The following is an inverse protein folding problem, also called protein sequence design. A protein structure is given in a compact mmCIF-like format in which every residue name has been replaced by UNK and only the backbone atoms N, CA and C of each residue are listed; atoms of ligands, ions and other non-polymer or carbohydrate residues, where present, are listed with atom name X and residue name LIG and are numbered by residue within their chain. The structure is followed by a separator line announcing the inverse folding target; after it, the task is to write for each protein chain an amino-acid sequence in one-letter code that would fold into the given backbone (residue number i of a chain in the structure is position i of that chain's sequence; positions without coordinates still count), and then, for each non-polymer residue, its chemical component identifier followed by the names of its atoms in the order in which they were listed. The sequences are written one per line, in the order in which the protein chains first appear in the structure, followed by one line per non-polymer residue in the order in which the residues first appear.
data_IF_079013942196
#
_entry.id   IF_079013942196
#
_cell.length_a   1.000
_cell.length_b   1.000
_cell.length_c   1.000
_cell.angle_alpha   90.00
_cell.angle_beta   90.00
_cell.angle_gamma   90.00
#
_symmetry.space_group_name_H-M   'P 1'
#
loop_
_entity.id
_entity.type
_entity.pdbx_description
1 polymer ?
#
# COMPACT_ATOMS: atom_id res chain seq x y z
N UNK A 1 -5.24 -51.00 14.01
CA UNK A 1 -3.69 -50.81 12.96
C UNK A 1 -4.12 -49.02 12.75
N UNK A 2 -3.10 -48.18 13.08
CA UNK A 2 -3.47 -46.90 13.41
C UNK A 2 -2.81 -45.86 12.08
N UNK A 3 -3.54 -45.45 11.39
CA UNK A 3 -3.03 -44.46 10.41
C UNK A 3 -2.41 -43.44 11.11
N UNK A 4 -1.32 -42.61 10.80
CA UNK A 4 -0.62 -41.51 11.47
C UNK A 4 -1.12 -40.32 10.19
N UNK A 5 -1.92 -39.33 10.74
CA UNK A 5 -2.20 -38.47 10.31
C UNK A 5 -1.24 -37.20 9.88
N UNK A 6 -0.79 -37.34 8.37
CA UNK A 6 0.83 -36.38 7.80
C UNK A 6 -0.24 -34.58 7.85
N UNK A 7 0.54 -33.66 8.79
CA UNK A 7 0.55 -33.06 9.35
C UNK A 7 0.73 -31.98 7.82
N UNK A 8 1.15 -32.42 6.62
CA UNK A 8 1.79 -31.55 5.54
C UNK A 8 1.18 -30.71 4.98
N UNK A 9 1.40 -29.21 5.02
CA UNK A 9 1.09 -28.48 4.09
C UNK A 9 -0.22 -28.11 3.46
N UNK A 10 -1.03 -27.45 4.31
CA UNK A 10 -2.28 -26.63 3.90
C UNK A 10 -1.33 -25.03 2.46
N UNK A 11 -1.22 -25.81 1.55
CA UNK A 11 -0.21 -24.52 1.13
C UNK A 11 -1.68 -24.20 0.08
N UNK A 12 -2.55 -23.58 0.77
CA UNK A 12 -3.59 -22.49 0.40
C UNK A 12 -2.75 -21.13 -0.53
N UNK A 13 -2.85 -21.96 -1.91
CA UNK A 13 -2.24 -20.39 -2.73
C UNK A 13 -2.70 -19.33 -2.49
N UNK A 14 -2.00 -18.52 -2.93
CA UNK A 14 -2.53 -16.73 -2.29
C UNK A 14 -3.60 -16.88 -2.96
N UNK A 15 -4.75 -16.52 -2.29
CA UNK A 15 -6.15 -15.92 -2.45
C UNK A 15 -5.91 -14.45 -2.84
N UNK A 16 -6.11 -13.79 -4.59
CA UNK A 16 -6.30 -12.37 -4.21
C UNK A 16 -7.12 -12.37 -3.37
N UNK A 17 -5.90 -11.69 -2.46
CA UNK A 17 -6.50 -10.58 -1.10
C UNK A 17 -6.55 -9.18 -1.36
N UNK A 18 -7.65 -9.04 -1.33
CA UNK A 18 -8.35 -7.63 -1.95
C UNK A 18 -7.71 -6.51 -0.36
N UNK A 19 -6.73 -5.49 -0.66
CA UNK A 19 -6.37 -4.79 0.90
C UNK A 19 -7.11 -3.63 0.67
N UNK A 20 -7.44 -3.22 1.95
CA UNK A 20 -8.37 -2.20 2.45
C UNK A 20 -7.47 -1.19 3.22
N UNK A 21 -7.25 0.10 2.97
CA UNK A 21 -6.90 1.60 3.23
C UNK A 21 -7.82 2.33 3.51
N UNK A 22 -7.31 2.91 4.25
CA UNK A 22 -8.43 3.89 5.14
C UNK A 22 -7.62 5.17 5.33
N UNK A 23 -7.62 6.51 4.95
CA UNK A 23 -6.84 7.50 5.11
C UNK A 23 -8.16 8.40 5.50
N UNK A 24 -7.93 8.81 7.13
CA UNK A 24 -8.77 9.94 7.24
C UNK A 24 -8.18 11.41 7.02
N UNK A 25 -7.05 11.61 7.47
CA UNK A 25 -6.33 13.06 7.11
C UNK A 25 -5.19 13.27 5.92
N UNK A 26 -4.94 14.46 6.25
CA UNK A 26 -4.21 14.82 4.62
C UNK A 26 -2.53 14.60 5.30
N UNK A 27 -2.76 14.52 6.88
CA UNK A 27 -1.39 14.10 7.15
C UNK A 27 -0.85 12.38 6.86
N UNK A 28 -2.11 12.15 7.39
CA UNK A 28 -1.30 10.34 7.28
C UNK A 28 -1.58 10.31 5.38
N UNK A 29 -2.31 10.81 4.93
CA UNK A 29 -2.26 10.46 3.27
C UNK A 29 -0.95 11.18 2.78
N UNK A 30 -0.28 12.43 3.32
CA UNK A 30 1.29 12.30 2.96
C UNK A 30 2.38 11.92 3.38
N UNK A 31 2.07 11.40 5.03
CA UNK A 31 3.08 10.35 4.83
C UNK A 31 2.55 8.75 4.57
N UNK A 32 1.64 8.66 4.00
CA UNK A 32 1.65 7.36 3.02
C UNK A 32 2.05 7.56 2.03
N UNK A 33 1.70 8.59 1.25
CA UNK A 33 2.22 8.67 -0.17
C UNK A 33 3.80 8.77 -0.46
N UNK A 34 3.60 7.82 -1.87
CA UNK A 34 5.30 7.72 -2.22
C UNK A 34 5.31 8.37 -3.81
N UNK A 35 6.01 9.99 -3.51
CA UNK A 35 5.59 10.64 -5.18
C UNK A 35 6.96 10.22 -6.14
N UNK A 36 7.95 10.19 -5.31
CA UNK A 36 9.46 9.58 -5.67
C UNK A 36 9.09 8.59 -6.90
N UNK A 37 7.54 7.85 -6.86
CA UNK A 37 7.69 6.18 -7.53
C UNK A 37 7.31 7.14 -9.02
N UNK A 38 7.67 7.15 -10.66
CA UNK A 38 6.95 7.11 -11.64
C UNK A 38 5.87 7.41 -11.60
N UNK A 39 5.27 6.12 -11.02
CA UNK A 39 3.53 6.65 -11.46
C UNK A 39 2.71 6.67 -9.90
N UNK A 40 3.95 7.07 -9.44
CA UNK A 40 3.09 7.52 -7.64
C UNK A 40 3.03 6.27 -7.08
N UNK A 41 2.63 5.95 -5.67
CA UNK A 41 2.14 4.95 -4.92
C UNK A 41 2.64 5.74 -3.30
N UNK A 42 2.19 4.41 -2.73
CA UNK A 42 1.09 4.51 -1.19
C UNK A 42 1.88 3.62 -0.36
N UNK A 43 2.81 4.17 0.70
CA UNK A 43 2.45 2.85 1.59
C UNK A 43 1.27 2.00 2.57
N UNK A 44 1.14 0.94 2.71
CA UNK A 44 0.28 0.36 3.26
C UNK A 44 1.11 -0.80 4.72
N UNK A 45 0.25 -0.32 5.53
CA UNK A 45 0.55 -0.89 7.03
C UNK A 45 0.05 -2.45 6.96
N UNK A 46 0.84 -3.31 6.80
CA UNK A 46 0.05 -4.49 7.13
C UNK A 46 1.78 -5.54 7.50
N UNK A 47 1.24 -7.05 8.45
CA UNK A 47 1.65 -7.77 8.86
C UNK A 47 1.76 -8.92 7.94
N UNK A 48 1.02 -8.98 6.50
CA UNK A 48 0.89 -9.88 5.82
C UNK A 48 2.29 -10.19 4.92
N UNK A 49 2.81 -11.38 4.34
CA UNK A 49 3.79 -11.83 4.10
C UNK A 49 4.04 -11.21 2.87
N UNK A 50 4.23 -10.17 2.06
CA UNK A 50 4.40 -9.78 0.76
C UNK A 50 6.22 -9.77 0.28
N UNK A 51 6.50 -9.97 -1.40
CA UNK A 51 7.99 -10.03 -1.51
C UNK A 51 7.58 -9.06 -2.91
N UNK A 52 8.97 -8.36 -3.29
CA UNK A 52 8.90 -7.04 -3.92
C UNK A 52 8.53 -7.88 -5.26
N UNK A 53 7.66 -7.34 -6.06
CA UNK A 53 6.85 -7.70 -7.34
C UNK A 53 5.22 -8.12 -7.34
N UNK A 54 5.02 -8.51 -6.41
CA UNK A 54 3.83 -9.06 -5.64
C UNK A 54 2.47 -8.30 -6.88
N UNK A 55 1.72 -8.64 -7.30
CA UNK A 55 0.46 -7.82 -7.66
C UNK A 55 -0.31 -7.37 -6.30
N UNK A 56 -0.84 -6.29 -6.29
CA UNK A 56 -1.43 -5.96 -5.22
C UNK A 56 -3.01 -5.00 -5.59
N UNK A 57 -4.22 -5.49 -5.26
CA UNK A 57 -5.32 -4.81 -5.38
C UNK A 57 -5.99 -4.07 -4.45
N UNK A 58 -6.24 -3.13 -4.34
CA UNK A 58 -6.49 -2.48 -2.63
C UNK A 58 -7.83 -1.70 -3.18
N UNK A 59 -8.42 -1.42 -2.34
CA UNK A 59 -9.24 -0.15 -1.95
C UNK A 59 -9.04 0.88 -0.85
N UNK A 60 -9.22 2.23 -1.86
CA UNK A 60 -8.35 3.36 -1.13
C UNK A 60 -9.94 4.00 -0.69
N UNK A 61 -9.92 4.80 0.30
CA UNK A 61 -10.81 5.91 1.14
C UNK A 61 -10.05 7.04 1.05
N UNK A 62 -10.52 8.31 1.27
CA UNK A 62 -9.37 8.94 1.04
C UNK A 62 -10.59 10.19 1.66
N UNK A 63 -10.51 10.27 3.17
CA UNK A 63 -10.84 11.34 4.19
C UNK A 63 -12.51 11.98 3.73
N UNK A 64 -12.74 12.77 3.61
CA UNK A 64 -14.36 12.55 3.21
C UNK A 64 -14.88 12.11 2.04
N UNK A 65 -14.34 11.79 1.29
CA UNK A 65 -14.74 10.87 0.07
C UNK A 65 -15.43 10.22 0.27
N UNK A 66 -16.59 9.90 -0.47
CA UNK A 66 -17.76 8.89 0.13
C UNK A 66 -17.55 8.02 -0.96
N UNK A 67 -16.80 7.78 -1.50
CA UNK A 67 -16.28 6.30 -2.61
C UNK A 67 -14.78 5.78 -2.34
N UNK A 68 -14.92 3.92 -2.33
CA UNK A 68 -13.72 3.53 -2.05
C UNK A 68 -13.07 3.11 -3.97
N UNK A 69 -11.77 3.91 -4.02
CA UNK A 69 -11.26 3.64 -4.64
C UNK A 69 -10.57 1.97 -5.12
N UNK A 70 -10.85 1.46 -6.21
CA UNK A 70 -10.15 0.12 -6.96
C UNK A 70 -8.86 0.75 -7.30
N UNK A 71 -7.85 0.42 -7.01
CA UNK A 71 -6.37 0.47 -7.40
C UNK A 71 -5.59 -0.54 -7.68
N UNK A 72 -5.40 -0.90 -8.49
CA UNK A 72 -3.90 -1.78 -8.78
C UNK A 72 -2.60 -1.42 -9.21
N UNK A 73 -2.11 -1.96 -7.99
CA UNK A 73 -0.62 -1.58 -8.03
C UNK A 73 0.34 -2.98 -7.57
N UNK A 74 1.87 -2.24 -7.60
CA UNK A 74 2.75 -3.28 -6.88
C UNK A 74 3.82 -3.17 -6.06
N UNK A 75 4.24 -4.38 -5.23
CA UNK A 75 4.68 -3.53 -4.49
C UNK A 75 6.68 -3.58 -4.93
N UNK A 76 7.04 -2.62 -4.22
CA UNK A 76 7.96 -2.49 -4.85
C UNK A 76 9.21 -1.97 -3.51
N UNK A 77 8.49 -2.22 -2.40
CA UNK A 77 9.20 -2.16 -0.99
C UNK A 77 8.49 -2.61 0.07
N UNK A 78 9.08 -2.95 0.95
CA UNK A 78 9.36 -4.11 2.05
C UNK A 78 9.60 -3.88 3.17
N UNK A 79 9.04 -3.07 3.62
CA UNK A 79 9.73 -2.66 5.33
C UNK A 79 8.58 -3.80 6.59
N UNK A 80 9.84 -4.80 6.69
CA UNK A 80 10.11 -5.90 8.07
C UNK A 80 9.94 -5.34 8.97
N UNK A 81 8.49 -6.54 10.32
CA UNK A 81 9.06 -5.81 11.77
C UNK A 81 9.77 -5.60 11.84
N UNK A 82 10.00 -4.63 12.72
CA UNK A 82 11.32 -4.22 14.03
C UNK A 82 12.46 -3.58 12.70
N UNK A 83 11.86 -2.86 11.85
CA UNK A 83 12.88 -2.25 11.19
C UNK A 83 13.19 -1.05 11.77
N UNK A 84 14.51 -0.77 11.70
CA UNK A 84 15.20 0.17 12.55
C UNK A 84 14.85 1.82 12.59
N UNK A 85 14.44 2.62 13.80
CA UNK A 85 13.90 4.01 14.00
C UNK A 85 12.18 3.58 13.90
N UNK A 86 11.74 2.62 14.44
CA UNK A 86 10.22 2.25 14.67
C UNK A 86 9.33 2.80 13.82
N UNK A 87 9.88 1.86 12.88
CA UNK A 87 8.93 2.43 11.35
C UNK A 87 7.89 0.85 11.17
N UNK A 88 7.01 1.77 11.07
CA UNK A 88 5.83 0.86 10.60
C UNK A 88 6.21 -0.32 9.55
N UNK A 89 5.84 -1.43 10.26
CA UNK A 89 5.98 -2.76 9.37
C UNK A 89 4.64 -2.50 8.31
N UNK A 90 4.72 -3.13 6.94
CA UNK A 90 4.08 -2.78 5.34
C UNK A 90 4.96 -2.91 4.30
N UNK A 91 4.37 -2.34 3.46
CA UNK A 91 4.69 -2.73 1.96
C UNK A 91 4.49 -0.77 1.28
N UNK A 92 5.26 -0.47 0.59
CA UNK A 92 5.45 0.66 -0.68
C UNK A 92 4.60 0.10 -1.67
N UNK A 93 3.65 0.12 -2.00
CA UNK A 93 2.84 0.04 -3.05
C UNK A 93 2.98 0.91 -4.62
N UNK A 94 3.69 0.54 -5.70
CA UNK A 94 3.48 1.64 -7.41
C UNK A 94 1.95 1.27 -7.40
N UNK A 95 1.91 2.42 -7.61
CA UNK A 95 0.29 2.55 -9.17
C UNK A 95 0.89 1.82 -10.34
N UNK A 96 -0.03 0.98 -10.62
CA UNK A 96 -0.01 1.00 -11.69
C UNK A 96 -0.66 1.65 -13.22
N UNK A 97 -0.34 1.24 -14.52
CA UNK A 97 -0.09 2.04 -15.66
C UNK A 97 -1.35 2.27 -16.04
N UNK A 98 -2.52 1.55 -15.34
CA UNK A 98 -3.82 1.57 -15.56
C UNK A 98 -4.55 3.02 -15.21
N UNK A 99 -5.75 3.45 -15.54
CA UNK A 99 -6.62 4.83 -15.53
C UNK A 99 -6.99 4.37 -13.79
N UNK A 100 -6.89 3.33 -13.53
CA UNK A 100 -7.18 3.45 -11.69
C UNK A 100 -6.21 4.32 -11.13
N UNK A 101 -4.89 3.59 -11.74
CA UNK A 101 -3.61 4.52 -11.11
C UNK A 101 -3.21 5.45 -11.07
N UNK A 102 -3.49 6.19 -12.29
CA UNK A 102 -3.46 7.27 -12.89
C UNK A 102 -4.15 8.13 -12.23
N UNK A 103 -5.98 7.84 -12.13
CA UNK A 103 -7.06 8.82 -10.68
C UNK A 103 -6.73 8.56 -9.91
N UNK A 104 -5.31 7.78 -9.54
CA UNK A 104 -5.96 7.53 -7.58
C UNK A 104 -4.55 8.62 -7.39
N UNK A 105 -3.44 8.64 -8.00
CA UNK A 105 -2.74 9.68 -7.79
C UNK A 105 -3.12 10.94 -8.44
N UNK A 106 -3.92 11.06 -9.17
CA UNK A 106 -4.27 12.40 -9.96
C UNK A 106 -4.97 13.45 -8.29
N UNK A 107 -5.97 12.24 -7.98
CA UNK A 107 -6.73 12.52 -6.86
C UNK A 107 -5.72 13.16 -5.40
N UNK A 108 -4.71 11.98 -5.31
CA UNK A 108 -4.04 12.02 -4.14
C UNK A 108 -3.29 13.58 -4.55
N UNK A 109 -2.79 13.57 -5.24
CA UNK A 109 -1.81 15.02 -5.60
C UNK A 109 -2.81 16.17 -5.49
N UNK A 110 -4.32 16.01 -5.87
CA UNK A 110 -5.09 17.30 -5.92
C UNK A 110 -5.80 17.50 -4.55
N UNK A 111 -5.75 16.67 -3.39
CA UNK A 111 -6.17 16.47 -2.52
C UNK A 111 -4.73 16.90 -1.54
N UNK A 112 -3.14 16.73 -1.41
CA UNK A 112 -2.11 17.23 -1.23
C UNK A 112 -1.97 18.43 -1.55
N UNK A 113 -2.72 18.68 -3.05
CA UNK A 113 -2.43 20.33 -3.50
C UNK A 113 -1.02 20.51 -3.75
N UNK A 114 -1.02 22.34 -4.00
CA UNK A 114 0.74 22.47 -3.84
C UNK A 114 1.64 22.19 -2.94
N UNK A 115 1.10 21.57 -1.41
CA UNK A 115 2.12 21.07 -0.72
C UNK A 115 3.56 19.94 -1.23
N UNK A 116 2.99 20.07 -2.42
CA UNK A 116 4.17 19.11 -3.22
C UNK A 116 5.48 20.15 -2.74
N UNK A 117 5.41 21.24 -3.20
CA UNK A 117 6.22 22.66 -2.82
C UNK A 117 7.10 23.35 -2.07
N UNK A 118 6.17 22.40 -0.82
CA UNK A 118 6.53 22.68 0.72
C UNK A 118 7.65 21.30 1.09
N UNK A 119 8.73 21.66 1.70
CA UNK A 119 9.71 21.03 2.08
C UNK A 119 9.70 20.76 3.57
N UNK A 120 8.67 19.86 3.75
CA UNK A 120 8.58 19.22 4.80
C UNK A 120 9.04 17.44 4.70
N UNK A 121 9.70 16.94 5.80
CA UNK A 121 10.70 15.96 5.50
C UNK A 121 8.75 14.90 4.94
N UNK A 122 9.00 13.72 4.15
CA UNK A 122 8.42 12.87 3.99
C UNK A 122 8.94 11.90 4.94
N UNK A 123 8.28 10.62 5.68
CA UNK A 123 8.41 9.53 6.07
C UNK A 123 9.21 8.29 5.98
N UNK A 124 9.53 9.08 4.34
CA UNK A 124 11.13 8.27 3.43
C UNK A 124 12.41 8.88 2.98
N UNK A 125 12.55 9.90 4.25
CA UNK A 125 13.79 10.50 4.42
C UNK A 125 14.39 10.59 5.52
#
# INVERSE_FOLDING_TARGET
MSEPIDPRLQQAGPRPSVLSLNINSKSALYAAYMPQLKRGGIFIPTTRPYVIGDEVFMLLTLMDEPGKLPIAGQVVWVTPAGAQGNKTQGIGVQFSDDESGVTARRKIEQLLGAHLGSTRPTHTL
#
